data_IF_687355729444
#
_entry.id   IF_687355729444
#
_cell.length_a   1.000
_cell.length_b   1.000
_cell.length_c   1.000
_cell.angle_alpha   90.00
_cell.angle_beta   90.00
_cell.angle_gamma   90.00
#
_symmetry.space_group_name_H-M   'P 1'
#
loop_
_entity.id
_entity.type
_entity.pdbx_description
1 polymer ?
#
# COMPACT_ATOMS: atom_id res chain seq x y z
N UNK A 1 50.42 -73.28 -28.63
CA UNK A 1 49.29 -71.93 -27.96
C UNK A 1 48.25 -71.60 -28.45
N UNK A 2 47.77 -71.58 -29.71
CA UNK A 2 46.57 -71.73 -29.98
C UNK A 2 45.49 -72.33 -29.95
N UNK A 3 45.81 -74.06 -30.05
CA UNK A 3 44.58 -74.90 -29.49
C UNK A 3 44.22 -74.97 -27.73
N UNK A 4 45.47 -74.11 -26.81
CA UNK A 4 44.58 -74.51 -25.37
C UNK A 4 43.90 -73.39 -25.46
N UNK A 5 43.68 -72.32 -25.95
CA UNK A 5 43.00 -71.19 -26.02
C UNK A 5 41.43 -71.17 -26.36
N UNK A 6 41.16 -72.52 -27.73
CA UNK A 6 40.00 -73.08 -28.05
C UNK A 6 39.14 -73.54 -27.48
N UNK A 7 40.08 -74.19 -26.36
CA UNK A 7 40.04 -75.78 -25.69
C UNK A 7 38.12 -74.97 -24.27
N UNK A 8 37.05 -75.54 -24.45
CA UNK A 8 36.04 -75.05 -23.24
C UNK A 8 35.64 -73.29 -24.11
N UNK A 9 36.02 -73.12 -25.22
CA UNK A 9 35.20 -72.04 -25.99
C UNK A 9 34.13 -71.73 -25.02
N UNK A 10 32.68 -72.60 -25.45
CA UNK A 10 31.71 -72.20 -25.07
C UNK A 10 31.80 -71.96 -23.10
N UNK A 11 32.29 -72.58 -22.37
CA UNK A 11 32.27 -72.27 -20.91
C UNK A 11 32.97 -70.64 -20.57
N UNK A 12 34.12 -70.15 -21.76
CA UNK A 12 34.71 -69.29 -21.74
C UNK A 12 34.01 -68.11 -21.45
N UNK A 13 32.90 -67.83 -22.92
CA UNK A 13 32.10 -66.94 -23.33
C UNK A 13 31.20 -67.37 -22.16
N UNK A 14 30.41 -68.01 -22.04
CA UNK A 14 29.74 -68.33 -20.35
C UNK A 14 30.17 -67.37 -19.42
N UNK A 15 31.18 -67.76 -19.15
CA UNK A 15 31.82 -67.09 -17.98
C UNK A 15 31.82 -65.74 -17.80
N UNK A 16 32.23 -65.00 -19.69
CA UNK A 16 32.08 -63.97 -19.77
C UNK A 16 31.03 -63.29 -19.77
N UNK A 17 29.64 -63.81 -20.19
CA UNK A 17 28.31 -63.14 -19.95
C UNK A 17 28.04 -63.29 -19.01
N UNK A 18 28.15 -64.01 -17.89
CA UNK A 18 27.88 -64.01 -16.68
C UNK A 18 28.23 -63.37 -15.78
N UNK A 19 29.67 -62.78 -16.01
CA UNK A 19 30.12 -61.66 -15.51
C UNK A 19 30.27 -60.31 -16.16
N UNK A 20 29.45 -60.03 -16.90
CA UNK A 20 28.90 -58.87 -17.64
C UNK A 20 27.38 -58.39 -16.68
N UNK A 21 26.79 -59.83 -16.80
CA UNK A 21 25.40 -59.99 -16.00
C UNK A 21 25.47 -59.48 -14.13
N UNK A 22 26.58 -60.39 -13.82
CA UNK A 22 27.03 -59.85 -12.76
C UNK A 22 27.57 -58.46 -12.27
N UNK A 23 28.38 -57.94 -13.46
CA UNK A 23 28.50 -56.42 -13.07
C UNK A 23 27.71 -55.84 -13.50
N UNK A 24 26.72 -55.91 -13.80
CA UNK A 24 25.47 -54.77 -14.54
C UNK A 24 24.26 -54.81 -12.73
N UNK A 25 24.28 -56.17 -12.51
CA UNK A 25 23.77 -55.99 -11.27
C UNK A 25 24.43 -55.41 -10.10
N UNK A 26 25.64 -55.46 -10.36
CA UNK A 26 26.46 -55.12 -9.25
C UNK A 26 26.71 -53.18 -9.35
N UNK A 27 26.54 -53.08 -10.70
CA UNK A 27 26.24 -51.58 -10.80
C UNK A 27 24.80 -51.28 -10.33
N UNK A 28 23.69 -51.34 -10.86
CA UNK A 28 22.59 -51.31 -9.96
C UNK A 28 22.39 -51.02 -8.11
N UNK A 29 22.79 -52.13 -8.09
CA UNK A 29 23.40 -52.24 -6.83
C UNK A 29 23.83 -51.17 -6.00
N UNK A 30 25.01 -50.57 -6.47
CA UNK A 30 26.14 -50.11 -5.67
C UNK A 30 25.47 -48.44 -6.10
N UNK A 31 24.72 -48.24 -6.93
CA UNK A 31 24.00 -46.99 -7.07
C UNK A 31 22.47 -46.54 -7.59
N UNK A 32 21.64 -47.20 -6.38
CA UNK A 32 20.37 -47.45 -6.46
C UNK A 32 19.81 -45.77 -6.57
N UNK A 33 18.71 -45.68 -7.06
CA UNK A 33 17.86 -44.51 -7.60
C UNK A 33 17.21 -43.87 -6.53
N UNK A 34 17.23 -42.80 -5.64
CA UNK A 34 16.91 -42.40 -4.68
C UNK A 34 15.71 -40.87 -4.97
N UNK A 35 14.62 -40.50 -4.06
CA UNK A 35 13.93 -39.57 -4.32
C UNK A 35 14.96 -38.30 -3.32
N UNK A 36 15.01 -37.64 -3.68
CA UNK A 36 15.41 -36.36 -2.83
C UNK A 36 14.09 -34.90 -3.13
N UNK A 37 13.40 -34.77 -1.63
CA UNK A 37 12.54 -33.50 -1.93
C UNK A 37 13.50 -31.94 -1.83
N UNK A 38 12.90 -31.61 -2.19
CA UNK A 38 13.42 -29.95 -1.98
C UNK A 38 12.55 -28.99 -1.66
N UNK A 39 12.46 -28.20 -0.72
CA UNK A 39 11.24 -27.62 -0.20
C UNK A 39 11.08 -26.03 -0.50
N UNK A 40 10.51 -25.50 -0.36
CA UNK A 40 10.23 -23.90 -0.99
C UNK A 40 10.96 -23.79 -1.79
N UNK A 41 10.95 -24.18 -3.28
CA UNK A 41 11.16 -23.41 -4.17
C UNK A 41 10.22 -22.81 -5.10
N UNK A 42 10.71 -21.55 -5.33
CA UNK A 42 10.03 -20.27 -5.89
C UNK A 42 9.46 -20.35 -7.07
N UNK A 43 8.36 -20.46 -7.39
CA UNK A 43 8.02 -20.04 -8.85
C UNK A 43 7.88 -18.89 -9.71
N UNK A 44 8.76 -18.89 -10.22
CA UNK A 44 9.27 -17.57 -11.52
C UNK A 44 8.49 -17.35 -12.47
N UNK A 45 7.29 -16.31 -12.30
CA UNK A 45 6.52 -15.21 -12.76
C UNK A 45 7.34 -15.51 -14.61
N UNK A 46 6.86 -15.36 -15.43
CA UNK A 46 7.79 -15.35 -16.86
C UNK A 46 6.12 -14.56 -17.56
N UNK A 47 6.86 -13.67 -18.49
CA UNK A 47 5.59 -12.81 -19.41
C UNK A 47 4.87 -12.07 -18.70
N UNK A 48 5.04 -11.59 -17.93
CA UNK A 48 4.10 -10.13 -16.93
C UNK A 48 3.29 -9.31 -18.07
N UNK A 49 3.71 -9.01 -19.00
CA UNK A 49 2.97 -8.07 -19.72
C UNK A 49 2.05 -8.89 -20.70
N UNK A 50 1.88 -10.00 -20.77
CA UNK A 50 0.57 -10.47 -21.47
C UNK A 50 -0.57 -10.01 -20.74
N UNK A 51 -0.46 -10.31 -19.53
CA UNK A 51 -1.41 -9.21 -18.42
C UNK A 51 -1.47 -7.83 -18.15
N UNK A 52 -0.91 -7.41 -17.75
CA UNK A 52 -0.27 -5.61 -17.98
C UNK A 52 -0.98 -4.89 -18.93
N UNK A 53 -0.30 -5.56 -19.68
CA UNK A 53 -0.71 -4.80 -21.49
C UNK A 53 -2.26 -4.99 -22.04
N UNK A 54 -2.96 -6.01 -20.95
CA UNK A 54 -4.48 -5.90 -21.14
C UNK A 54 -5.21 -4.28 -19.74
N UNK A 55 -4.37 -4.33 -19.45
CA UNK A 55 -4.76 -3.26 -18.28
C UNK A 55 -5.43 -4.33 -17.01
N UNK A 56 -4.97 -5.57 -16.75
CA UNK A 56 -5.27 -6.29 -16.00
C UNK A 56 -3.60 -6.45 -14.81
N UNK A 57 -4.21 -6.81 -14.03
CA UNK A 57 -3.28 -7.39 -12.87
C UNK A 57 -3.35 -8.66 -12.19
N UNK A 58 -2.83 -9.03 -11.29
CA UNK A 58 -2.84 -10.36 -10.58
C UNK A 58 -2.08 -10.27 -9.37
N UNK A 59 -2.99 -11.48 -8.36
CA UNK A 59 -2.43 -11.35 -7.29
C UNK A 59 -2.17 -13.20 -7.56
N UNK A 60 -1.19 -13.86 -6.58
CA UNK A 60 -0.89 -14.88 -6.25
C UNK A 60 -1.76 -15.43 -4.77
N UNK A 61 -2.61 -16.57 -5.25
CA UNK A 61 -3.46 -17.38 -4.26
C UNK A 61 -2.68 -18.70 -3.39
N UNK A 62 -2.62 -18.75 -2.16
CA UNK A 62 -2.67 -19.55 -1.57
C UNK A 62 -1.26 -20.30 -1.40
N UNK A 63 -0.46 -18.65 -1.57
CA UNK A 63 1.36 -18.95 -2.02
C UNK A 63 1.81 -20.14 -2.95
N UNK A 64 0.59 -20.44 -3.69
CA UNK A 64 0.86 -21.45 -5.02
C UNK A 64 2.19 -21.21 -5.96
N UNK A 65 3.24 -20.03 -6.15
CA UNK A 65 4.31 -19.91 -6.15
C UNK A 65 5.56 -20.42 -5.14
N UNK A 66 4.97 -21.08 -4.46
CA UNK A 66 6.36 -21.72 -3.70
C UNK A 66 5.49 -23.14 -3.23
N UNK A 67 6.81 -24.19 -4.02
CA UNK A 67 6.30 -25.42 -4.51
C UNK A 67 7.62 -26.13 -3.62
N UNK A 68 6.60 -28.04 -3.51
CA UNK A 68 7.89 -28.83 -3.13
C UNK A 68 8.24 -29.47 -4.51
N UNK A 69 9.41 -29.70 -4.49
CA UNK A 69 9.87 -30.69 -6.15
C UNK A 69 10.71 -31.81 -5.22
N UNK A 70 10.46 -32.83 -5.66
CA UNK A 70 10.69 -34.34 -5.82
C UNK A 70 11.49 -34.84 -7.06
N UNK A 71 12.75 -34.95 -6.87
CA UNK A 71 13.76 -35.49 -7.97
C UNK A 71 14.51 -36.61 -7.49
N UNK A 72 13.93 -37.57 -8.68
CA UNK A 72 14.15 -39.35 -8.93
C UNK A 72 15.78 -38.97 -9.40
N UNK A 73 16.66 -39.70 -8.87
CA UNK A 73 18.25 -39.82 -9.69
C UNK A 73 19.16 -40.92 -9.20
N UNK A 74 19.83 -41.41 -9.50
CA UNK A 74 21.17 -42.35 -9.40
C UNK A 74 21.33 -41.11 -7.31
N UNK A 75 21.89 -42.11 -6.64
CA UNK A 75 22.57 -41.84 -5.40
C UNK A 75 23.78 -40.32 -5.84
N UNK A 76 24.64 -41.33 -6.60
CA UNK A 76 25.88 -40.37 -7.10
C UNK A 76 25.15 -39.31 -7.25
N UNK A 77 24.37 -38.73 -8.02
CA UNK A 77 23.65 -37.65 -8.77
C UNK A 77 23.37 -36.68 -8.15
N UNK A 78 22.64 -37.40 -6.95
CA UNK A 78 21.30 -36.60 -5.82
C UNK A 78 22.03 -35.78 -5.45
N UNK A 79 23.67 -36.24 -4.88
CA UNK A 79 24.56 -35.43 -4.05
C UNK A 79 24.33 -34.14 -4.36
N UNK A 80 24.79 -33.84 -6.12
CA UNK A 80 24.59 -32.50 -6.54
C UNK A 80 24.00 -31.74 -7.10
N UNK A 81 22.41 -31.99 -6.56
CA UNK A 81 21.26 -31.04 -6.76
C UNK A 81 20.61 -30.61 -5.48
N UNK A 82 20.54 -29.58 -5.27
CA UNK A 82 20.37 -28.53 -4.18
C UNK A 82 18.64 -27.54 -4.85
N UNK A 83 18.60 -26.68 -3.91
CA UNK A 83 17.82 -25.92 -4.30
C UNK A 83 18.03 -24.90 -5.18
N UNK A 84 19.34 -24.52 -6.08
CA UNK A 84 19.66 -23.51 -7.00
C UNK A 84 20.05 -24.02 -8.02
N UNK A 85 19.90 -25.96 -7.91
CA UNK A 85 19.34 -26.81 -9.02
C UNK A 85 18.16 -26.64 -9.95
N UNK A 86 17.31 -26.25 -9.29
CA UNK A 86 16.15 -26.34 -10.06
C UNK A 86 15.58 -25.14 -10.14
N UNK A 87 15.08 -25.09 -11.16
CA UNK A 87 13.96 -23.87 -11.94
C UNK A 87 12.61 -23.67 -11.98
N UNK A 88 11.71 -23.65 -11.48
CA UNK A 88 10.37 -23.61 -11.41
C UNK A 88 10.00 -22.38 -12.19
N UNK A 89 9.07 -22.14 -13.08
CA UNK A 89 8.23 -21.41 -14.58
C UNK A 89 7.27 -21.29 -14.47
N UNK A 90 6.32 -20.17 -14.94
CA UNK A 90 5.10 -19.98 -14.83
C UNK A 90 5.23 -19.23 -15.97
N UNK A 91 4.30 -19.37 -16.80
CA UNK A 91 4.20 -18.61 -18.22
C UNK A 91 2.64 -18.04 -18.19
N UNK A 92 2.67 -16.26 -17.68
CA UNK A 92 1.48 -15.85 -18.00
C UNK A 92 0.68 -15.39 -18.99
N UNK A 93 1.48 -16.04 -20.23
CA UNK A 93 0.59 -16.52 -21.05
C UNK A 93 -0.12 -17.25 -21.49
N UNK A 94 0.27 -18.61 -20.45
CA UNK A 94 -0.90 -19.57 -20.64
C UNK A 94 -1.88 -19.76 -19.54
N UNK A 95 -1.84 -18.81 -19.12
CA UNK A 95 -2.92 -18.39 -18.41
C UNK A 95 -4.29 -19.10 -18.58
N UNK A 96 -5.18 -19.68 -17.86
CA UNK A 96 -6.32 -20.57 -18.08
C UNK A 96 -7.18 -19.17 -17.41
N UNK A 97 -8.56 -19.43 -18.23
CA UNK A 97 -10.04 -18.96 -18.19
C UNK A 97 -10.37 -19.24 -16.11
N UNK A 98 -9.72 -19.74 -15.73
CA UNK A 98 -9.84 -20.11 -14.19
C UNK A 98 -8.57 -20.09 -13.28
N UNK A 99 -7.75 -18.78 -14.23
CA UNK A 99 -6.64 -18.59 -13.27
C UNK A 99 -5.47 -19.40 -13.05
N UNK A 100 -4.89 -20.56 -12.98
CA UNK A 100 -4.26 -21.60 -13.03
C UNK A 100 -3.18 -21.07 -14.44
N UNK A 101 -1.86 -21.18 -13.86
CA UNK A 101 -0.54 -20.82 -14.69
C UNK A 101 0.07 -22.48 -14.47
N UNK A 102 0.24 -23.57 -15.64
CA UNK A 102 1.13 -24.60 -15.64
C UNK A 102 2.61 -23.98 -14.92
N UNK A 103 3.21 -24.70 -14.14
CA UNK A 103 4.09 -25.17 -13.79
C UNK A 103 5.72 -25.70 -14.56
N UNK A 104 6.27 -25.04 -15.10
CA UNK A 104 7.24 -25.69 -15.78
C UNK A 104 8.20 -26.33 -14.77
N UNK A 105 9.00 -27.11 -14.82
CA UNK A 105 10.03 -27.57 -14.09
C UNK A 105 11.21 -27.86 -15.21
N UNK A 106 12.23 -27.41 -14.65
CA UNK A 106 14.22 -27.48 -15.32
C UNK A 106 15.06 -27.65 -14.60
N UNK A 107 16.28 -28.44 -14.55
CA UNK A 107 16.92 -28.47 -13.94
C UNK A 107 18.22 -27.93 -14.78
N UNK A 108 19.83 -27.63 -13.83
CA UNK A 108 20.54 -27.23 -14.52
C UNK A 108 21.27 -28.32 -14.95
N UNK A 109 21.80 -27.60 -16.37
CA UNK A 109 22.42 -29.06 -17.40
C UNK A 109 23.38 -29.50 -16.78
N UNK A 110 23.29 -30.87 -16.95
CA UNK A 110 24.64 -31.67 -16.76
C UNK A 110 24.45 -32.82 -15.59
N UNK A 111 23.02 -32.65 -15.25
CA UNK A 111 22.44 -33.36 -13.84
C UNK A 111 21.61 -34.63 -14.80
N UNK A 112 21.96 -35.90 -14.40
CA UNK A 112 21.27 -37.20 -14.95
C UNK A 112 20.24 -37.90 -14.02
N UNK A 113 18.93 -37.23 -13.96
CA UNK A 113 18.01 -37.55 -13.68
C UNK A 113 16.98 -38.47 -14.30
N UNK A 114 16.32 -39.16 -13.62
CA UNK A 114 15.34 -39.91 -13.95
C UNK A 114 13.95 -39.27 -14.21
N UNK A 115 13.54 -38.46 -13.44
CA UNK A 115 12.14 -37.85 -13.07
C UNK A 115 12.36 -36.70 -12.21
N UNK A 116 11.53 -35.82 -12.38
CA UNK A 116 11.38 -34.19 -11.93
C UNK A 116 10.09 -33.92 -11.33
N UNK A 117 9.12 -34.06 -10.11
CA UNK A 117 7.57 -34.04 -10.54
C UNK A 117 7.63 -32.50 -9.37
N UNK A 118 6.40 -31.98 -9.06
CA UNK A 118 6.23 -30.59 -8.04
C UNK A 118 5.13 -31.65 -7.32
N UNK A 119 5.21 -30.93 -6.36
CA UNK A 119 3.69 -31.24 -5.23
C UNK A 119 2.08 -29.98 -6.05
N UNK A 120 2.61 -29.47 -6.65
CA UNK A 120 1.84 -28.41 -7.41
C UNK A 120 1.90 -28.40 -8.79
N UNK A 121 1.06 -28.54 -9.87
CA UNK A 121 1.23 -28.16 -11.17
C UNK A 121 1.18 -27.32 -12.05
N UNK A 122 0.42 -26.25 -11.13
CA UNK A 122 0.39 -24.94 -11.48
C UNK A 122 0.28 -23.72 -10.37
N UNK A 123 0.49 -22.65 -10.55
CA UNK A 123 0.26 -21.14 -9.65
C UNK A 123 -1.34 -20.39 -9.94
N UNK A 124 -1.84 -20.90 -8.88
CA UNK A 124 -2.86 -20.32 -8.54
C UNK A 124 -3.08 -18.56 -8.56
N UNK A 125 -3.16 -17.96 -9.72
CA UNK A 125 -3.62 -16.76 -10.05
C UNK A 125 -5.10 -16.36 -9.72
N UNK A 126 -5.40 -15.04 -8.80
CA UNK A 126 -6.65 -14.18 -9.16
C UNK A 126 -6.53 -12.82 -10.46
N UNK A 127 -7.05 -12.92 -11.33
CA UNK A 127 -6.44 -11.67 -12.46
C UNK A 127 -7.81 -10.63 -12.30
N UNK A 128 -7.50 -9.46 -11.91
CA UNK A 128 -8.56 -8.54 -11.82
C UNK A 128 -7.80 -7.41 -12.83
N UNK A 129 -9.00 -6.48 -13.29
CA UNK A 129 -8.77 -4.97 -13.82
C UNK A 129 -7.90 -3.66 -12.93
N UNK A 130 -6.79 -3.44 -14.06
CA UNK A 130 -6.43 -2.48 -13.04
C UNK A 130 -7.07 -0.89 -13.38
N UNK A 131 -7.35 -0.54 -11.84
CA UNK A 131 -7.86 0.76 -11.69
C UNK A 131 -6.94 1.50 -11.79
N UNK A 132 -7.39 2.55 -11.84
CA UNK A 132 -6.64 4.11 -11.22
C UNK A 132 -7.44 4.99 -10.73
N UNK A 133 -7.24 5.69 -9.42
CA UNK A 133 -8.34 6.36 -8.93
C UNK A 133 -7.64 7.74 -8.11
N UNK A 134 -8.12 8.89 -8.44
CA UNK A 134 -8.07 10.01 -7.60
C UNK A 134 -8.58 10.56 -6.27
N UNK A 135 -8.15 10.64 -5.57
CA UNK A 135 -8.44 10.61 -3.98
C UNK A 135 -7.91 12.40 -3.46
N UNK A 136 -8.68 13.18 -3.07
CA UNK A 136 -8.31 13.91 -2.25
C UNK A 136 -7.42 14.08 -0.66
N UNK A 137 -6.37 14.28 -0.67
CA UNK A 137 -5.65 14.45 0.84
C UNK A 137 -6.23 15.17 1.84
N UNK A 138 -6.77 14.09 2.91
CA UNK A 138 -7.39 15.22 4.30
C UNK A 138 -6.29 15.70 5.41
N UNK A 139 -6.16 16.09 5.96
CA UNK A 139 -5.22 16.17 7.05
C UNK A 139 -5.70 16.25 7.87
N UNK A 140 -5.35 15.11 9.09
CA UNK A 140 -5.71 15.37 10.15
C UNK A 140 -4.91 15.83 11.65
N UNK A 141 -5.49 16.78 12.22
CA UNK A 141 -4.88 16.90 12.78
C UNK A 141 -5.04 16.74 14.55
N UNK A 142 -3.73 16.02 14.76
CA UNK A 142 -3.87 15.65 16.68
C UNK A 142 -2.80 16.34 17.42
N UNK A 143 -3.26 16.80 18.60
CA UNK A 143 -2.82 17.20 19.95
C UNK A 143 -3.56 18.68 19.81
N UNK A 144 -3.12 19.72 21.07
CA UNK A 144 -3.60 20.61 20.89
C UNK A 144 -2.13 21.72 21.14
N UNK A 145 -3.04 23.15 20.21
CA UNK A 145 -1.78 24.12 20.54
C UNK A 145 -2.33 24.83 21.86
N UNK A 146 -1.32 25.61 22.09
CA UNK A 146 -1.14 25.96 23.66
C UNK A 146 -2.04 27.19 23.93
N UNK A 147 -2.12 28.00 24.17
CA UNK A 147 -3.32 29.17 25.14
C UNK A 147 -2.63 30.05 24.80
N UNK A 148 -3.19 31.13 23.23
CA UNK A 148 -3.26 32.49 22.29
C UNK A 148 -2.65 31.93 21.21
N UNK A 149 -2.50 30.38 20.58
CA UNK A 149 -2.69 30.26 19.39
C UNK A 149 -3.90 29.76 18.78
N UNK A 150 -3.80 29.56 17.55
CA UNK A 150 -4.10 29.57 16.55
C UNK A 150 -3.73 28.72 15.34
N UNK A 151 -4.14 27.70 14.47
CA UNK A 151 -3.96 27.19 12.68
C UNK A 151 -4.72 28.25 12.10
N UNK A 152 -3.38 28.37 10.98
CA UNK A 152 -4.22 29.42 9.84
C UNK A 152 -4.23 28.41 8.85
N UNK A 153 -4.71 29.06 7.48
CA UNK A 153 -5.00 28.10 6.45
C UNK A 153 -3.52 26.93 6.39
N UNK A 154 -4.15 26.04 6.42
CA UNK A 154 -3.36 25.02 5.96
C UNK A 154 -2.92 24.67 4.60
N UNK A 155 -1.75 24.56 4.08
CA UNK A 155 -1.02 24.65 2.67
C UNK A 155 -0.30 23.19 2.26
N UNK A 156 -1.01 22.78 1.44
CA UNK A 156 0.35 21.32 0.73
C UNK A 156 0.50 21.56 -0.49
N UNK A 157 1.72 21.08 -0.71
CA UNK A 157 2.31 20.99 -2.22
C UNK A 157 1.46 20.59 -2.78
N UNK A 158 0.75 19.41 -2.38
CA UNK A 158 -0.29 18.51 -4.00
C UNK A 158 -1.47 18.14 -2.89
N UNK A 159 -2.75 18.03 -2.70
CA UNK A 159 -4.06 18.06 -2.83
C UNK A 159 -4.96 16.72 -2.95
N UNK A 160 -3.74 16.35 -3.98
CA UNK A 160 -4.08 15.08 -5.03
C UNK A 160 -3.58 13.84 -5.03
N UNK A 161 -3.89 12.60 -4.41
CA UNK A 161 -3.23 11.77 -4.47
C UNK A 161 -4.00 10.53 -5.86
N UNK A 162 -3.32 10.22 -6.73
CA UNK A 162 -3.36 9.25 -7.32
C UNK A 162 -3.30 7.84 -7.46
N UNK A 163 -3.83 6.51 -6.81
CA UNK A 163 -3.57 5.30 -6.43
C UNK A 163 -3.86 4.42 -7.87
N UNK A 164 -2.91 3.60 -7.93
CA UNK A 164 -3.54 2.14 -8.89
C UNK A 164 -3.17 0.63 -8.47
N UNK A 165 -4.03 -0.10 -8.86
CA UNK A 165 -3.76 -1.28 -8.77
C UNK A 165 -5.16 -2.47 -8.53
N UNK A 166 -5.05 -3.27 -8.36
CA UNK A 166 -6.36 -4.25 -8.61
C UNK A 166 -7.48 -3.26 -8.14
N UNK A 167 -8.69 -3.86 -8.79
CA UNK A 167 -10.06 -2.75 -8.95
C UNK A 167 -10.35 -2.99 -6.98
N UNK A 168 -10.55 -4.20 -6.93
CA UNK A 168 -10.83 -4.88 -5.68
C UNK A 168 -10.05 -3.63 -4.21
N UNK A 169 -8.73 -3.59 -4.41
CA UNK A 169 -8.44 -3.14 -3.41
C UNK A 169 -7.91 -1.75 -3.83
N UNK A 170 -7.96 -1.05 -5.10
CA UNK A 170 -8.57 0.14 -4.85
C UNK A 170 -9.49 0.67 -4.54
N UNK A 171 -10.84 -0.28 -4.69
CA UNK A 171 -12.13 0.44 -4.50
C UNK A 171 -12.17 -0.12 -2.86
N UNK A 172 -11.73 -0.73 -1.86
CA UNK A 172 -11.67 -0.83 -0.71
C UNK A 172 -11.01 0.69 -0.13
N UNK A 173 -10.42 1.70 -0.92
CA UNK A 173 -9.84 2.92 -0.06
C UNK A 173 -10.95 3.66 -0.27
N UNK A 174 -10.69 4.03 0.76
CA UNK A 174 -12.04 5.22 1.01
C UNK A 174 -11.85 6.65 0.77
N UNK A 175 -10.54 6.90 1.59
CA UNK A 175 -9.66 8.34 2.05
C UNK A 175 -8.04 8.07 2.50
N UNK A 176 -7.46 9.23 1.81
CA UNK A 176 -6.03 9.53 2.15
C UNK A 176 -5.98 10.35 2.58
N UNK A 177 -5.09 9.90 4.01
CA UNK A 177 -4.83 11.27 5.04
C UNK A 177 -3.81 11.55 5.60
N UNK A 178 -2.99 12.27 5.74
CA UNK A 178 -1.81 12.53 6.08
C UNK A 178 -2.13 12.87 7.87
N UNK A 179 -1.68 12.99 8.60
CA UNK A 179 -1.65 13.30 9.90
C UNK A 179 -0.63 14.17 10.34
N UNK A 180 -0.70 15.24 11.12
CA UNK A 180 0.16 16.37 11.98
C UNK A 180 0.05 16.22 13.31
N UNK A 181 1.41 16.40 14.19
CA UNK A 181 0.80 16.60 15.44
C UNK A 181 1.17 18.26 16.14
N UNK A 182 -0.01 18.90 16.42
CA UNK A 182 -0.16 20.05 16.65
C UNK A 182 0.43 20.55 18.51
N UNK A 183 0.91 19.45 19.28
CA UNK A 183 1.18 19.48 20.58
C UNK A 183 2.11 20.40 20.74
N UNK A 184 1.78 21.55 21.72
CA UNK A 184 2.80 22.78 22.34
C UNK A 184 3.71 23.52 20.72
N UNK A 185 2.68 23.63 19.77
CA UNK A 185 3.95 24.19 18.54
C UNK A 185 2.99 25.66 18.57
N UNK A 186 4.03 26.61 18.32
CA UNK A 186 4.21 28.04 18.69
C UNK A 186 4.46 28.72 17.73
N UNK A 187 5.03 27.98 16.21
CA UNK A 187 5.34 28.74 15.63
C UNK A 187 4.98 27.81 14.13
N UNK A 188 5.39 28.43 13.14
CA UNK A 188 4.92 27.47 11.92
C UNK A 188 5.66 26.54 11.55
N UNK A 189 4.84 25.43 11.03
CA UNK A 189 5.19 23.89 11.08
C UNK A 189 5.50 23.38 9.57
N UNK A 190 6.38 23.18 9.15
CA UNK A 190 6.23 22.58 7.66
C UNK A 190 7.41 21.42 7.57
N UNK A 191 6.14 20.26 7.45
CA UNK A 191 6.77 18.57 7.63
C UNK A 191 6.62 18.22 6.46
N UNK A 192 6.89 17.19 5.66
CA UNK A 192 7.26 15.94 5.26
C UNK A 192 6.14 14.90 5.67
N UNK A 193 4.94 14.96 5.38
CA UNK A 193 4.09 14.05 6.11
C UNK A 193 3.69 13.02 5.24
N UNK A 194 3.56 11.79 5.28
CA UNK A 194 3.38 9.94 4.75
C UNK A 194 1.68 10.41 4.81
N UNK A 195 1.76 10.12 3.32
CA UNK A 195 0.25 9.40 3.06
C UNK A 195 -0.19 8.25 3.68
N UNK A 196 -1.33 7.68 4.56
CA UNK A 196 -1.78 7.12 4.77
C UNK A 196 -3.02 6.63 4.08
N UNK A 197 -3.48 5.16 3.89
CA UNK A 197 -4.85 4.90 2.88
C UNK A 197 -5.77 4.64 3.98
N UNK A 198 -7.04 4.84 3.55
CA UNK A 198 -8.11 4.73 4.99
C UNK A 198 -9.08 3.73 4.09
N UNK A 199 -9.99 2.81 4.56
CA UNK A 199 -11.47 2.50 4.29
C UNK A 199 -12.83 2.88 4.62
N UNK A 200 -13.51 2.26 4.90
CA UNK A 200 -14.72 3.38 5.38
C UNK A 200 -15.01 3.50 6.14
N UNK A 201 -14.35 2.26 7.23
CA UNK A 201 -14.84 1.97 8.63
C UNK A 201 -13.55 2.91 9.42
N UNK A 202 -12.25 3.61 8.99
CA UNK A 202 -11.29 4.49 8.97
C UNK A 202 -9.87 3.42 9.37
N UNK A 203 -9.90 1.72 9.01
CA UNK A 203 -9.08 1.10 9.26
C UNK A 203 -7.81 1.88 8.37
N UNK A 204 -6.64 1.15 8.31
CA UNK A 204 -5.29 1.26 7.63
C UNK A 204 -5.69 0.41 6.61
N UNK A 205 -4.86 0.81 4.97
CA UNK A 205 -4.61 0.23 4.35
C UNK A 205 -3.39 -0.39 3.79
N UNK A 206 -2.73 -1.29 4.07
CA UNK A 206 -1.14 -1.52 4.03
C UNK A 206 -1.23 -2.72 2.92
N UNK A 207 -1.53 -2.22 1.64
CA UNK A 207 -1.16 -3.04 0.71
C UNK A 207 -0.21 -3.04 0.00
N UNK A 208 0.83 -3.76 -0.45
CA UNK A 208 1.49 -3.83 -1.54
C UNK A 208 0.93 -3.37 -2.97
N UNK A 209 0.19 -4.05 -3.65
CA UNK A 209 -0.83 -4.14 -4.18
C UNK A 209 -1.06 -2.97 -5.06
N UNK A 210 -1.09 -1.98 -4.07
CA UNK A 210 -1.92 -0.80 -4.52
C UNK A 210 -0.71 0.32 -4.73
N UNK A 211 -0.23 0.71 -5.91
CA UNK A 211 0.82 1.83 -5.97
C UNK A 211 -0.21 2.94 -5.48
N UNK A 212 1.11 4.32 -5.05
CA UNK A 212 0.60 5.57 -4.92
C UNK A 212 1.55 5.99 -5.78
N UNK A 213 1.04 7.34 -6.59
CA UNK A 213 2.08 8.22 -6.95
C UNK A 213 3.11 9.05 -6.54
N UNK A 214 3.22 9.58 -4.87
CA UNK A 214 3.50 9.94 -4.41
C UNK A 214 3.53 9.38 -2.97
N UNK A 215 4.32 8.73 -1.80
CA UNK A 215 4.65 8.63 -0.17
C UNK A 215 3.79 9.47 0.22
N UNK A 216 4.66 10.67 0.30
CA UNK A 216 4.49 11.95 1.43
C UNK A 216 4.35 13.15 0.32
N UNK A 217 3.70 14.13 1.24
CA UNK A 217 3.37 15.35 0.59
C UNK A 217 4.04 16.78 1.71
N UNK A 218 4.36 17.44 1.34
CA UNK A 218 5.31 18.50 2.51
C UNK A 218 3.50 19.00 2.47
N UNK A 219 3.72 19.63 3.83
CA UNK A 219 2.35 20.03 4.31
C UNK A 219 2.87 21.60 5.50
N UNK A 220 2.20 23.10 4.94
CA UNK A 220 2.89 24.01 6.12
C UNK A 220 1.35 24.20 6.73
N UNK A 221 1.71 24.30 8.28
CA UNK A 221 1.14 24.74 8.77
C UNK A 221 1.40 26.15 9.53
N UNK A 222 0.63 27.51 8.71
CA UNK A 222 0.73 28.39 9.66
C UNK A 222 0.51 28.39 11.16
N UNK A 223 1.19 28.65 12.26
CA UNK A 223 0.57 29.22 13.70
C UNK A 223 0.49 30.61 13.92
N UNK A 224 -0.75 31.11 14.17
CA UNK A 224 -1.43 32.28 14.21
C UNK A 224 -1.72 32.87 15.80
N UNK A 225 -0.90 33.77 16.17
CA UNK A 225 -0.93 34.50 17.35
C UNK A 225 -2.78 34.61 18.07
N UNK A 226 -3.46 34.54 19.29
CA UNK A 226 -4.98 34.98 19.28
C UNK A 226 -4.86 36.10 19.97
N UNK A 227 -5.78 37.07 19.77
CA UNK A 227 -5.95 38.22 20.56
C UNK A 227 -7.69 38.29 21.12
N UNK A 228 -7.97 38.07 22.15
CA UNK A 228 -9.19 38.83 22.79
C UNK A 228 -9.80 40.60 22.16
N UNK A 229 -10.64 40.54 21.82
CA UNK A 229 -11.27 41.98 21.71
C UNK A 229 -12.44 42.16 21.66
N UNK A 230 -13.00 43.02 22.46
CA UNK A 230 -13.88 44.09 22.46
C UNK A 230 -14.84 44.03 20.96
N UNK A 231 -16.42 43.91 20.98
CA UNK A 231 -17.33 44.32 20.38
C UNK A 231 -18.20 45.25 20.64
N UNK A 232 -18.18 46.48 19.86
CA UNK A 232 -18.93 47.80 20.08
C UNK A 232 -19.64 47.81 19.10
N UNK A 233 -20.96 48.15 19.25
CA UNK A 233 -21.91 48.30 18.40
C UNK A 233 -22.59 49.79 18.99
N UNK A 234 -23.23 50.62 17.67
CA UNK A 234 -23.57 52.05 18.00
C UNK A 234 -25.34 51.71 17.33
N UNK A 235 -26.35 52.67 17.12
CA UNK A 235 -27.44 52.29 16.87
C UNK A 235 -27.53 53.42 16.32
N UNK A 236 -28.39 53.56 15.13
CA UNK A 236 -28.95 55.07 14.12
C UNK A 236 -30.47 55.04 14.25
N UNK A 237 -30.57 56.69 13.74
CA UNK A 237 -32.34 56.65 13.91
C UNK A 237 -32.89 57.31 15.02
N UNK A 238 -33.62 57.47 14.76
CA UNK A 238 -34.58 58.20 15.84
C UNK A 238 -36.27 57.02 15.97
N UNK A 239 -36.17 57.06 17.48
CA UNK A 239 -36.97 56.32 17.76
C UNK A 239 -38.71 57.26 17.51
N UNK A 240 -39.88 56.44 17.30
CA UNK A 240 -40.98 56.80 16.92
C UNK A 240 -41.74 57.82 17.83
N UNK A 241 -42.53 59.10 17.44
CA UNK A 241 -43.00 60.01 18.71
C UNK A 241 -43.33 59.14 19.57
N UNK A 242 -43.10 59.74 21.12
CA UNK A 242 -42.94 59.61 22.41
C UNK A 242 -42.62 58.14 23.25
N UNK A 243 -41.15 57.56 21.88
CA UNK A 243 -40.07 56.63 22.35
C UNK A 243 -39.16 57.53 22.66
N UNK A 244 -37.91 56.47 23.49
CA UNK A 244 -36.65 57.44 23.07
C UNK A 244 -35.66 56.37 23.44
N UNK A 245 -34.57 56.52 22.88
CA UNK A 245 -33.62 55.20 23.49
C UNK A 245 -32.96 55.42 24.39
N UNK A 246 -32.65 54.46 25.29
CA UNK A 246 -32.33 54.32 26.62
C UNK A 246 -30.80 54.37 26.67
N UNK A 247 -30.19 54.21 25.51
CA UNK A 247 -28.57 54.77 25.38
C UNK A 247 -27.82 53.52 25.59
N UNK A 248 -28.74 52.26 25.28
CA UNK A 248 -27.83 50.92 25.87
C UNK A 248 -27.82 50.11 25.08
N UNK A 249 -26.71 49.83 24.21
CA UNK A 249 -26.53 48.86 23.05
C UNK A 249 -25.92 47.51 24.05
N UNK A 250 -26.68 46.91 24.10
CA UNK A 250 -25.43 45.41 24.54
C UNK A 250 -25.43 44.25 23.42
N UNK A 251 -24.21 44.00 23.31
CA UNK A 251 -23.83 42.87 21.89
C UNK A 251 -23.57 41.95 23.37
N UNK A 252 -23.67 40.90 22.62
CA UNK A 252 -23.26 39.38 22.93
C UNK A 252 -23.08 38.19 21.81
N UNK A 253 -21.78 37.75 21.95
CA UNK A 253 -20.83 37.91 22.66
C UNK A 253 -20.39 39.46 23.17
N UNK A 254 -19.93 39.74 24.18
CA UNK A 254 -18.74 41.39 24.27
C UNK A 254 -17.70 40.89 23.49
N UNK A 255 -17.11 39.85 23.73
CA UNK A 255 -15.72 39.68 23.47
C UNK A 255 -15.67 38.93 21.99
N UNK A 256 -14.72 38.74 21.28
CA UNK A 256 -14.21 37.70 20.81
C UNK A 256 -12.88 36.81 20.04
N UNK A 257 -12.58 36.26 19.42
CA UNK A 257 -11.14 35.97 19.87
C UNK A 257 -10.83 35.94 18.46
N UNK A 258 -10.09 36.81 17.93
CA UNK A 258 -9.43 36.76 16.23
C UNK A 258 -7.72 36.18 16.85
N UNK A 259 -7.50 35.61 15.49
CA UNK A 259 -6.13 35.26 15.24
C UNK A 259 -5.36 35.41 13.84
N UNK A 260 -4.02 36.21 14.30
CA UNK A 260 -3.38 36.86 12.84
C UNK A 260 -1.91 36.89 13.55
N UNK A 261 -1.36 37.71 12.55
CA UNK A 261 -0.03 38.09 12.64
C UNK A 261 0.30 38.98 13.73
N UNK A 262 0.93 38.93 14.29
CA UNK A 262 0.99 39.53 15.85
C UNK A 262 1.50 41.27 15.27
N UNK A 263 1.88 41.88 14.11
CA UNK A 263 1.52 43.09 14.24
C UNK A 263 0.63 43.45 13.89
N UNK A 264 -0.38 42.63 13.23
CA UNK A 264 -1.91 43.22 12.75
C UNK A 264 -2.56 42.85 13.75
N UNK A 265 -2.54 42.04 14.53
CA UNK A 265 -3.69 42.01 15.95
C UNK A 265 -3.31 43.10 16.68
N UNK A 266 -1.88 43.20 16.99
CA UNK A 266 -1.33 44.94 17.64
C UNK A 266 -2.53 46.04 17.45
N UNK A 267 -2.77 46.48 16.23
CA UNK A 267 -3.49 47.13 15.88
C UNK A 267 -4.98 47.20 15.63
N UNK A 268 -5.35 45.93 16.11
CA UNK A 268 -6.42 45.89 16.27
C UNK A 268 -7.25 45.94 18.26
N UNK A 269 -7.70 46.90 18.91
CA UNK A 269 -8.29 47.08 19.99
C UNK A 269 -9.76 46.49 19.96
N UNK A 270 -10.59 46.71 18.91
CA UNK A 270 -12.32 46.67 19.22
C UNK A 270 -12.64 46.30 17.79
N UNK A 271 -13.70 45.76 17.79
CA UNK A 271 -14.40 45.17 16.40
C UNK A 271 -15.25 46.07 16.86
N UNK A 272 -16.23 47.40 15.88
CA UNK A 272 -17.01 48.30 15.85
C UNK A 272 -18.06 47.43 14.68
N UNK A 273 -19.45 47.32 15.17
CA UNK A 273 -20.63 46.74 14.25
C UNK A 273 -20.92 47.95 13.52
N UNK A 274 -20.82 48.16 12.40
CA UNK A 274 -21.47 49.66 11.52
C UNK A 274 -23.26 49.74 12.16
N UNK A 275 -23.12 51.30 12.34
CA UNK A 275 -23.96 51.17 12.93
C UNK A 275 -25.67 51.42 12.39
N UNK A 276 -25.68 51.11 11.00
CA UNK A 276 -26.79 50.50 9.85
C UNK A 276 -27.02 49.59 10.18
N UNK A 277 -26.82 48.51 11.03
CA UNK A 277 -26.83 47.14 11.24
C UNK A 277 -27.92 47.16 12.67
N UNK A 278 -28.11 48.19 13.35
CA UNK A 278 -29.21 48.57 14.10
C UNK A 278 -29.69 50.12 13.88
N UNK A 279 -30.55 50.06 13.16
CA UNK A 279 -31.60 51.53 12.80
C UNK A 279 -32.91 51.17 13.75
N UNK A 280 -32.62 52.71 14.48
CA UNK A 280 -33.98 52.74 15.23
C UNK A 280 -35.01 53.17 15.05
N UNK A 281 -34.76 54.04 13.20
CA UNK A 281 -36.39 55.18 12.79
C UNK A 281 -37.16 54.14 13.25
N UNK A 282 -38.36 54.94 13.04
CA UNK A 282 -39.71 54.41 13.48
C UNK A 282 -39.58 53.60 14.66
N UNK A 283 -38.75 52.92 15.71
CA UNK A 283 -38.88 51.83 16.61
C UNK A 283 -39.81 52.28 17.97
N UNK A 284 -40.61 51.73 17.93
CA UNK A 284 -41.83 51.33 18.86
C UNK A 284 -41.84 50.66 20.19
N UNK A 285 -40.63 49.78 19.88
CA UNK A 285 -39.78 48.24 20.67
C UNK A 285 -38.43 48.12 20.57
N UNK A 286 -38.16 47.94 21.77
CA UNK A 286 -36.38 47.09 21.71
C UNK A 286 -36.14 46.56 20.61
N UNK A 287 -35.50 47.03 19.17
CA UNK A 287 -34.92 46.34 17.90
C UNK A 287 -33.23 45.30 18.91
N UNK A 288 -33.69 44.39 17.73
CA UNK A 288 -32.68 43.47 17.86
C UNK A 288 -32.25 42.92 16.51
N UNK A 289 -31.20 42.76 16.34
CA UNK A 289 -30.55 41.88 15.39
C UNK A 289 -29.27 41.07 15.32
N UNK A 290 -29.11 40.48 14.23
CA UNK A 290 -28.22 38.95 14.57
C UNK A 290 -27.57 39.14 13.61
N UNK A 291 -26.12 39.46 13.32
CA UNK A 291 -25.49 39.49 12.30
C UNK A 291 -24.27 38.05 12.41
#
# INVERSE_FOLDING_TARGET
MKSKLMHNLGLKIMAVLISVVLWMLAVDINDPVINKYINNVQVQLTNTGALTGQGKTYRIVDNSDTIRVSVRAPKSAISAIDAQSVTAKADLSEITDDGRVPIELSLSSGLDVEKITSDRQYVQLQVENKKTRQLSIEVAKNGTLPDGYATGRIDMETNTLSISGPESAVNAVSRAVVDISLDNVTANVEIDATIRLLDADGNEITSSEIRKNVDSVKVTVPILETKEVTISASAIGEPADGYEQTGTVTVSPETVKIAGRAAVLDKISEITIPAEELDLTDATAPVTNTI
#
